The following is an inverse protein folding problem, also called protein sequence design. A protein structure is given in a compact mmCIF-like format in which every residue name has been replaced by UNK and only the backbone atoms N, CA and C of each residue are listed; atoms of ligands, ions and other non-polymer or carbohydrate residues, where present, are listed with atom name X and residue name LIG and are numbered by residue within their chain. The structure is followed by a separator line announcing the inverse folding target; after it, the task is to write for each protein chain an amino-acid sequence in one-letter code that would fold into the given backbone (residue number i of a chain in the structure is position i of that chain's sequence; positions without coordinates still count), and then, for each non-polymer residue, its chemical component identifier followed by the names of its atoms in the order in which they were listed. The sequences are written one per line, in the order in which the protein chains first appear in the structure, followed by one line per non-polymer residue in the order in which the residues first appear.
data_IF_660244763221
#
_entry.id   IF_660244763221
#
_cell.length_a   1.000
_cell.length_b   1.000
_cell.length_c   1.000
_cell.angle_alpha   90.00
_cell.angle_beta   90.00
_cell.angle_gamma   90.00
#
_symmetry.space_group_name_H-M   'P 1'
#
loop_
_entity.id
_entity.type
_entity.pdbx_description
1 polymer ?
#
# COMPACT_ATOMS: atom_id res chain seq x y z
N UNK A 1 48.43 -23.36 23.64
CA UNK A 1 47.31 -23.74 22.84
C UNK A 1 46.41 -22.48 23.19
N UNK A 2 46.26 -21.49 23.01
CA UNK A 2 44.92 -20.40 23.00
C UNK A 2 43.83 -20.87 21.63
N UNK A 3 43.03 -21.41 22.06
CA UNK A 3 41.74 -21.70 21.71
C UNK A 3 40.68 -20.04 21.52
N UNK A 4 40.41 -19.04 20.46
CA UNK A 4 39.63 -18.38 20.22
C UNK A 4 38.34 -19.16 20.12
N UNK A 5 37.63 -18.65 21.33
CA UNK A 5 35.83 -19.34 20.65
C UNK A 5 35.73 -18.02 19.85
N UNK A 6 34.48 -18.64 19.07
CA UNK A 6 34.07 -17.81 17.85
C UNK A 6 32.88 -16.81 18.83
N UNK A 7 33.27 -15.71 18.81
CA UNK A 7 32.15 -15.02 19.63
C UNK A 7 31.09 -15.14 19.11
N UNK A 8 29.90 -15.71 19.95
CA UNK A 8 29.13 -15.80 19.25
C UNK A 8 28.23 -14.27 18.56
N UNK A 9 27.85 -13.88 17.52
CA UNK A 9 27.53 -12.84 16.81
C UNK A 9 26.04 -13.30 17.25
N UNK A 10 24.95 -12.17 17.63
CA UNK A 10 23.65 -11.87 17.96
C UNK A 10 23.09 -12.17 16.33
N UNK A 11 22.49 -13.44 16.23
CA UNK A 11 21.30 -13.13 15.30
C UNK A 11 20.61 -12.67 15.42
N UNK A 12 20.43 -12.06 14.03
CA UNK A 12 19.58 -10.94 14.24
C UNK A 12 17.93 -11.52 14.27
N UNK A 13 17.82 -10.78 15.66
CA UNK A 13 16.46 -11.01 16.23
C UNK A 13 15.26 -11.16 15.07
N UNK A 14 14.60 -11.54 14.95
CA UNK A 14 13.58 -11.12 13.55
C UNK A 14 12.15 -10.35 14.39
N UNK A 15 12.64 -9.32 15.45
CA UNK A 15 11.81 -8.35 16.24
C UNK A 15 11.24 -7.16 14.74
N UNK A 16 11.35 -7.50 13.30
CA UNK A 16 10.79 -6.59 12.90
C UNK A 16 9.29 -7.21 12.55
N UNK A 17 8.97 -8.50 12.42
CA UNK A 17 7.71 -9.16 12.21
C UNK A 17 7.28 -9.52 13.42
N UNK A 18 7.72 -9.87 14.85
CA UNK A 18 7.21 -10.32 15.87
C UNK A 18 6.09 -9.16 16.66
N UNK A 19 5.76 -8.02 16.17
CA UNK A 19 4.82 -7.00 16.63
C UNK A 19 3.75 -6.58 15.62
N UNK A 20 3.78 -7.27 14.14
CA UNK A 20 2.99 -6.66 13.23
C UNK A 20 1.99 -7.67 13.13
N UNK A 21 0.81 -7.00 13.47
CA UNK A 21 -0.41 -7.60 13.04
C UNK A 21 -0.96 -8.13 11.65
N UNK A 22 -1.75 -9.30 11.58
CA UNK A 22 -2.09 -9.26 9.83
C UNK A 22 -2.74 -8.34 9.58
N UNK A 23 -3.33 -7.36 10.34
CA UNK A 23 -4.28 -6.32 9.69
C UNK A 23 -3.15 -5.42 9.27
N UNK A 24 -1.85 -5.24 9.55
CA UNK A 24 -1.13 -3.89 9.43
C UNK A 24 0.24 -4.84 7.95
N UNK A 25 0.23 -6.21 8.03
CA UNK A 25 0.59 -7.15 6.98
C UNK A 25 -0.24 -6.23 5.54
N UNK A 26 -1.59 -6.86 6.10
CA UNK A 26 -2.45 -6.57 4.82
C UNK A 26 -2.32 -5.15 4.17
N UNK A 27 -2.54 -4.04 5.20
CA UNK A 27 -2.85 -2.61 5.23
C UNK A 27 -1.55 -2.16 3.84
N UNK A 28 -0.50 -2.66 4.11
CA UNK A 28 1.02 -2.83 3.53
C UNK A 28 0.98 -3.32 2.19
N UNK A 29 0.28 -4.34 2.14
CA UNK A 29 -0.22 -4.72 0.68
C UNK A 29 -1.09 -3.67 0.05
N UNK A 30 -1.91 -3.67 0.47
CA UNK A 30 -2.89 -2.47 -0.02
C UNK A 30 -2.14 -1.37 -0.63
N UNK A 31 -1.15 -0.92 0.36
CA UNK A 31 -0.53 0.63 0.51
C UNK A 31 0.58 0.23 -1.12
N UNK A 32 1.16 -1.18 -1.10
CA UNK A 32 1.69 -1.45 -2.37
C UNK A 32 1.33 -1.46 -3.63
N UNK A 33 0.77 -2.02 -3.50
CA UNK A 33 -0.26 -1.96 -4.85
C UNK A 33 -0.93 -1.08 -5.17
N UNK A 34 -1.38 -0.03 -4.58
CA UNK A 34 -1.93 1.69 -4.48
C UNK A 34 -0.76 2.31 -5.58
N UNK A 35 0.19 2.19 -4.60
CA UNK A 35 2.37 2.92 -5.11
C UNK A 35 2.11 2.13 -6.64
N UNK A 36 2.47 0.83 -6.51
CA UNK A 36 2.41 0.04 -7.88
C UNK A 36 1.63 -0.20 -9.32
N UNK A 37 0.86 0.45 -8.70
CA UNK A 37 -0.73 0.69 -9.98
C UNK A 37 -1.93 2.34 -8.78
N UNK A 38 -1.19 3.25 -9.81
CA UNK A 38 -1.59 4.25 -9.55
C UNK A 38 -3.28 4.44 -9.90
N UNK A 39 -4.10 4.63 -9.50
CA UNK A 39 -5.58 4.79 -9.74
C UNK A 39 -5.78 5.39 -11.13
N UNK A 40 -6.64 4.90 -12.41
CA UNK A 40 -6.54 6.11 -13.35
C UNK A 40 -7.05 7.71 -13.13
N UNK A 41 -6.75 8.59 -13.95
CA UNK A 41 -7.10 9.70 -13.36
C UNK A 41 -8.79 10.00 -13.06
N UNK A 42 -9.22 10.95 -12.45
CA UNK A 42 -10.77 10.85 -12.47
C UNK A 42 -10.90 11.89 -13.16
N UNK A 43 -11.97 10.53 -14.23
CA UNK A 43 -12.48 11.01 -15.57
C UNK A 43 -13.26 12.67 -15.73
N UNK A 44 -12.89 13.27 -16.04
CA UNK A 44 -13.21 14.97 -16.09
C UNK A 44 -14.89 14.71 -16.46
N UNK A 45 -15.34 15.14 -15.54
CA UNK A 45 -16.98 15.12 -15.87
C UNK A 45 -17.35 16.40 -16.59
N UNK A 46 -17.38 15.51 -18.08
CA UNK A 46 -18.13 15.84 -18.87
C UNK A 46 -19.36 16.11 -18.69
N UNK A 47 -19.75 17.48 -18.47
CA UNK A 47 -21.18 17.62 -18.24
C UNK A 47 -21.61 17.63 -19.01
N UNK A 48 -22.69 16.59 -19.63
CA UNK A 48 -24.08 16.56 -20.98
C UNK A 48 -24.62 17.52 -20.52
N UNK A 49 -24.60 18.46 -21.54
CA UNK A 49 -25.69 19.52 -21.80
C UNK A 49 -26.83 18.68 -21.33
N UNK A 50 -27.34 18.95 -20.08
CA UNK A 50 -28.52 18.75 -19.76
C UNK A 50 -29.38 18.97 -21.13
N UNK A 51 -30.15 17.91 -21.79
CA UNK A 51 -31.14 18.69 -22.73
C UNK A 51 -32.06 19.55 -22.35
N UNK A 52 -32.18 20.26 -22.77
CA UNK A 52 -33.32 21.44 -22.46
C UNK A 52 -34.17 21.16 -23.34
N UNK A 53 -35.18 20.56 -22.05
CA UNK A 53 -36.60 20.33 -22.68
C UNK A 53 -37.33 21.69 -22.11
N UNK A 54 -37.37 22.35 -23.22
CA UNK A 54 -38.11 23.30 -23.01
C UNK A 54 -39.18 23.61 -24.43
N UNK A 55 -40.09 23.41 -23.72
CA UNK A 55 -41.60 22.91 -24.29
C UNK A 55 -42.01 24.12 -25.09
N UNK A 56 -42.10 24.24 -26.77
CA UNK A 56 -42.77 24.91 -27.53
C UNK A 56 -44.50 24.65 -27.20
N UNK A 57 -44.73 25.99 -26.81
CA UNK A 57 -46.61 25.87 -26.35
C UNK A 57 -47.19 26.04 -27.67
#
# INVERSE_FOLDING_TARGET
MSKTEPQARPRPQSSGLAGVSMRDLLASCAAATAVSTPPPAPEPTTRRPAREHREAA
#
